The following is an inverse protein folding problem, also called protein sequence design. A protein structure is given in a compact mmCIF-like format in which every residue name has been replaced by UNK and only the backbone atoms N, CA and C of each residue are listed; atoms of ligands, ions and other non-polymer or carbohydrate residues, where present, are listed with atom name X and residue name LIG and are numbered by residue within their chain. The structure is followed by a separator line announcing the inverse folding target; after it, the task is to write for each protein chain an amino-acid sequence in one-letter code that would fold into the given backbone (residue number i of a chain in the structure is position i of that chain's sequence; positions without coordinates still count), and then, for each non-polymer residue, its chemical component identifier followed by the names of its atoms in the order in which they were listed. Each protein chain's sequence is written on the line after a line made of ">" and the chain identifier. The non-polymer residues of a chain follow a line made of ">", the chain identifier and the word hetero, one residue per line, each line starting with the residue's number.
data_IF_434139615991
#
_entry.id   IF_434139615991
#
_cell.length_a   1.000
_cell.length_b   1.000
_cell.length_c   1.000
_cell.angle_alpha   90.00
_cell.angle_beta   90.00
_cell.angle_gamma   90.00
#
_symmetry.space_group_name_H-M   'P 1'
#
loop_
_entity.id
_entity.type
_entity.pdbx_description
1 polymer ?
#
# COMPACT_ATOMS: atom_id res chain seq x y z
N UNK A 1 66.04 -64.93 -34.16
CA UNK A 1 65.84 -65.31 -32.50
C UNK A 1 64.11 -65.46 -32.34
N UNK A 2 63.53 -66.44 -32.52
CA UNK A 2 62.28 -67.83 -31.85
C UNK A 2 61.22 -66.65 -31.94
N UNK A 3 59.93 -67.76 -32.51
CA UNK A 3 58.60 -68.03 -32.46
C UNK A 3 57.69 -67.35 -31.50
N UNK A 4 57.00 -67.13 -31.00
CA UNK A 4 55.18 -67.25 -30.50
C UNK A 4 54.23 -67.00 -30.69
N UNK A 5 52.96 -66.78 -31.59
CA UNK A 5 52.09 -67.89 -31.34
C UNK A 5 51.32 -67.11 -30.06
N UNK A 6 49.93 -66.80 -30.56
CA UNK A 6 48.85 -66.98 -29.28
C UNK A 6 47.85 -65.99 -29.85
N UNK A 7 46.53 -66.00 -30.04
CA UNK A 7 44.96 -66.10 -29.93
C UNK A 7 44.65 -65.88 -28.17
N UNK A 8 43.15 -66.29 -27.69
CA UNK A 8 42.19 -65.11 -27.96
C UNK A 8 41.48 -64.60 -26.17
N UNK A 9 40.61 -64.34 -26.09
CA UNK A 9 39.39 -64.06 -25.35
C UNK A 9 39.60 -62.70 -24.52
N UNK A 10 38.88 -61.71 -23.85
CA UNK A 10 37.37 -62.29 -23.58
C UNK A 10 36.33 -60.48 -23.54
N UNK A 11 35.25 -60.40 -23.65
CA UNK A 11 34.34 -59.66 -23.41
C UNK A 11 34.19 -58.78 -21.76
N UNK A 12 33.91 -57.79 -21.73
CA UNK A 12 32.68 -57.37 -20.96
C UNK A 12 31.46 -55.73 -21.49
N UNK A 13 30.62 -56.11 -22.09
CA UNK A 13 29.93 -55.40 -21.53
C UNK A 13 29.46 -53.81 -22.08
N UNK A 14 28.29 -53.46 -22.63
CA UNK A 14 27.75 -52.18 -22.41
C UNK A 14 27.37 -51.33 -21.32
N UNK A 15 27.93 -50.10 -21.11
CA UNK A 15 27.26 -49.29 -20.04
C UNK A 15 26.95 -48.15 -21.07
N UNK A 16 25.16 -48.03 -21.22
CA UNK A 16 24.74 -46.86 -21.48
C UNK A 16 24.66 -45.90 -20.57
N UNK A 17 25.34 -44.67 -20.55
CA UNK A 17 25.66 -43.38 -20.07
C UNK A 17 24.67 -42.62 -20.02
N UNK A 18 23.01 -43.23 -19.41
CA UNK A 18 21.96 -42.02 -19.95
C UNK A 18 22.38 -40.39 -19.18
N UNK A 19 22.05 -39.61 -19.76
CA UNK A 19 22.72 -38.20 -19.11
C UNK A 19 21.47 -37.76 -18.75
N UNK A 20 21.46 -37.53 -16.89
CA UNK A 20 20.37 -36.86 -16.12
C UNK A 20 20.27 -35.28 -16.70
N UNK A 21 19.22 -35.06 -17.67
CA UNK A 21 18.74 -33.98 -17.94
C UNK A 21 18.11 -32.80 -16.54
N UNK A 22 19.05 -32.35 -15.77
CA UNK A 22 18.56 -31.49 -14.60
C UNK A 22 18.07 -30.37 -15.08
N UNK A 23 16.50 -30.26 -14.74
CA UNK A 23 15.37 -28.97 -14.88
C UNK A 23 15.89 -28.48 -13.93
N UNK A 24 16.51 -27.38 -14.41
CA UNK A 24 16.40 -26.20 -13.87
C UNK A 24 15.08 -25.39 -13.92
N UNK A 25 14.65 -25.58 -12.45
CA UNK A 25 13.15 -24.38 -12.38
C UNK A 25 13.88 -23.15 -11.89
N UNK A 26 14.13 -22.65 -13.06
CA UNK A 26 14.16 -21.19 -13.31
C UNK A 26 13.13 -20.67 -11.89
N UNK A 27 13.22 -20.38 -10.94
CA UNK A 27 12.15 -19.31 -10.02
C UNK A 27 12.15 -18.05 -10.67
N UNK A 28 11.02 -17.73 -11.72
CA UNK A 28 11.12 -16.08 -11.84
C UNK A 28 10.47 -15.62 -10.23
N UNK A 29 11.28 -14.92 -9.69
CA UNK A 29 11.03 -14.38 -8.89
C UNK A 29 10.00 -12.75 -9.80
N UNK A 30 9.13 -13.10 -9.75
CA UNK A 30 8.38 -11.73 -9.89
C UNK A 30 8.75 -10.58 -8.93
N UNK A 31 9.83 -9.95 -9.24
CA UNK A 31 9.39 -8.52 -8.82
C UNK A 31 7.67 -8.10 -8.60
N UNK A 32 7.37 -7.93 -7.67
CA UNK A 32 6.60 -7.18 -7.36
C UNK A 32 6.19 -5.90 -7.58
N UNK A 33 5.65 -5.33 -8.21
CA UNK A 33 5.64 -3.78 -8.30
C UNK A 33 5.16 -3.43 -6.97
N UNK A 34 6.37 -2.97 -6.13
CA UNK A 34 5.80 -2.19 -4.83
C UNK A 34 5.18 -0.88 -4.74
N UNK A 35 4.30 0.04 -6.26
CA UNK A 35 3.85 1.25 -6.40
C UNK A 35 2.59 0.17 -6.32
N UNK A 36 1.77 0.54 -5.06
CA UNK A 36 0.87 0.04 -4.57
C UNK A 36 -0.12 0.94 -5.52
N UNK A 37 -1.29 -0.16 -5.95
CA UNK A 37 -2.24 0.35 -7.29
C UNK A 37 -3.13 0.63 -6.22
N UNK A 38 -3.78 0.90 -5.63
CA UNK A 38 -4.47 1.49 -4.75
C UNK A 38 -4.22 3.18 -4.67
N UNK A 39 -5.66 4.17 -4.50
CA UNK A 39 -4.84 5.48 -5.27
C UNK A 39 -5.33 6.14 -3.52
N UNK A 40 -4.38 6.94 -3.25
CA UNK A 40 -4.91 7.66 -2.59
C UNK A 40 -4.95 9.38 -2.30
N UNK A 41 -5.76 10.20 -1.26
CA UNK A 41 -5.71 11.21 -1.91
C UNK A 41 -4.98 12.35 -1.07
N UNK A 42 -4.31 12.65 -1.15
CA UNK A 42 -3.65 14.32 -1.22
C UNK A 42 -4.01 15.69 -0.68
N UNK A 43 -3.70 15.95 0.17
CA UNK A 43 -3.60 17.69 0.09
C UNK A 43 -2.76 18.11 -0.46
N UNK A 44 -2.75 18.24 -1.75
CA UNK A 44 -1.60 19.08 -2.55
C UNK A 44 -0.98 20.31 -2.38
N UNK A 45 -1.64 21.52 -1.80
CA UNK A 45 -0.99 22.81 -1.44
C UNK A 45 -1.12 23.01 -0.51
N UNK A 46 -1.11 22.07 0.57
CA UNK A 46 -0.94 22.09 1.96
C UNK A 46 0.29 21.24 2.38
N UNK A 47 0.93 21.63 3.97
CA UNK A 47 1.96 20.27 4.65
C UNK A 47 2.47 19.47 3.34
N UNK A 48 3.41 20.32 2.42
CA UNK A 48 4.44 19.45 1.45
C UNK A 48 3.72 18.33 0.37
N UNK A 49 2.59 18.89 0.40
CA UNK A 49 1.51 17.86 -0.97
C UNK A 49 2.18 17.56 -1.81
N UNK A 50 3.07 18.78 -2.74
CA UNK A 50 3.61 18.76 -3.87
C UNK A 50 4.54 17.76 -3.73
N UNK A 51 5.44 17.47 -2.53
CA UNK A 51 6.44 16.96 -2.95
C UNK A 51 5.80 15.29 -3.01
N UNK A 52 4.68 15.39 -2.20
CA UNK A 52 3.99 13.61 -1.81
C UNK A 52 3.28 13.57 -3.34
N UNK A 53 2.58 14.36 -3.79
CA UNK A 53 1.88 13.52 -5.37
C UNK A 53 3.26 13.71 -6.82
N UNK A 54 4.48 14.36 -5.96
CA UNK A 54 5.54 14.33 -7.30
C UNK A 54 6.64 13.40 -6.55
N UNK A 55 5.93 12.10 -5.85
CA UNK A 55 6.66 10.87 -5.34
C UNK A 55 7.97 11.16 -4.36
N UNK A 56 8.21 12.54 -3.73
CA UNK A 56 9.69 12.79 -2.79
C UNK A 56 9.33 12.19 -1.33
N UNK A 57 8.65 11.27 -1.26
CA UNK A 57 7.96 10.92 0.50
C UNK A 57 9.36 11.34 1.04
N UNK A 58 10.75 11.39 1.07
CA UNK A 58 11.50 11.00 1.44
C UNK A 58 11.60 12.74 2.55
N UNK A 59 11.74 13.22 1.07
CA UNK A 59 11.82 14.83 1.61
C UNK A 59 10.59 15.51 1.98
N UNK A 60 9.48 14.73 1.80
CA UNK A 60 8.53 15.39 2.55
C UNK A 60 8.25 14.95 3.58
N UNK A 61 8.53 13.75 3.87
CA UNK A 61 8.42 12.92 5.26
C UNK A 61 9.32 13.91 6.27
N UNK A 62 10.36 14.52 6.19
CA UNK A 62 11.25 14.92 6.93
C UNK A 62 11.00 16.56 6.88
N UNK A 63 10.18 17.44 6.35
CA UNK A 63 9.22 18.91 6.12
C UNK A 63 8.58 18.82 7.26
N UNK A 64 7.85 17.76 6.86
CA UNK A 64 6.39 17.50 7.90
C UNK A 64 7.09 17.30 9.01
N UNK A 65 7.69 15.91 9.19
CA UNK A 65 8.00 15.50 10.77
C UNK A 65 8.62 16.65 11.55
N UNK A 66 9.52 17.11 10.99
CA UNK A 66 10.44 18.55 11.36
C UNK A 66 9.38 19.56 12.17
N UNK A 67 7.99 20.05 11.61
CA UNK A 67 7.19 20.88 12.02
C UNK A 67 6.51 20.10 13.05
N UNK A 68 6.22 19.43 13.03
CA UNK A 68 5.22 18.22 13.90
C UNK A 68 6.04 18.31 14.79
N UNK A 69 6.98 17.78 15.22
CA UNK A 69 7.84 17.38 16.93
C UNK A 69 7.65 18.81 17.70
N UNK A 70 7.16 20.70 16.66
CA UNK A 70 7.11 21.62 17.53
C UNK A 70 5.86 22.13 17.92
N UNK A 71 4.88 21.22 17.34
CA UNK A 71 3.18 21.32 17.50
C UNK A 71 2.19 20.56 17.04
N UNK A 72 1.24 20.57 17.41
CA UNK A 72 0.36 19.23 17.45
C UNK A 72 0.16 19.55 15.91
N UNK A 73 0.17 18.55 14.98
CA UNK A 73 0.28 18.13 13.66
C UNK A 73 -1.47 19.11 13.29
N UNK A 74 -1.43 19.38 11.79
CA UNK A 74 -2.46 19.57 11.15
C UNK A 74 -3.06 18.03 10.74
N UNK A 75 -4.58 18.22 10.28
CA UNK A 75 -5.51 17.62 9.76
C UNK A 75 -4.09 16.65 8.55
N UNK A 76 -4.09 17.85 7.78
CA UNK A 76 -3.47 17.90 5.98
C UNK A 76 -2.16 17.05 6.27
N UNK A 77 -1.31 17.74 7.58
CA UNK A 77 0.13 17.55 7.96
C UNK A 77 0.13 15.81 7.73
N UNK A 78 -1.02 15.36 8.95
CA UNK A 78 -1.26 13.66 9.33
C UNK A 78 -2.14 12.66 7.90
N UNK A 79 -2.77 13.38 6.84
CA UNK A 79 -2.96 12.86 6.02
C UNK A 79 -1.96 12.61 5.03
N UNK A 80 -1.23 13.69 4.64
CA UNK A 80 0.35 13.82 3.88
C UNK A 80 1.33 13.01 4.05
N UNK A 81 1.48 13.03 5.62
CA UNK A 81 2.63 11.54 6.19
C UNK A 81 1.68 10.15 6.16
N UNK A 82 0.27 9.72 6.14
CA UNK A 82 0.00 8.68 6.19
C UNK A 82 0.19 8.13 4.79
N UNK A 83 -0.13 9.02 3.78
CA UNK A 83 0.12 8.53 1.92
C UNK A 83 1.71 8.63 1.49
N UNK A 84 2.80 9.56 2.42
CA UNK A 84 4.11 9.12 1.83
C UNK A 84 5.16 8.03 2.94
N UNK A 85 3.98 8.15 4.09
CA UNK A 85 4.88 6.56 4.23
C UNK A 85 4.62 5.12 3.97
N UNK A 86 2.91 4.78 3.51
CA UNK A 86 2.23 4.00 3.12
C UNK A 86 2.99 3.83 1.40
N UNK A 87 3.42 4.98 1.10
CA UNK A 87 3.93 4.68 -0.50
C UNK A 87 5.02 4.64 -0.14
N UNK A 88 6.17 4.92 0.27
CA UNK A 88 7.36 4.99 1.20
C UNK A 88 7.34 2.92 1.60
N UNK A 89 6.45 2.98 2.07
CA UNK A 89 6.66 0.91 2.72
C UNK A 89 6.81 1.24 4.08
N UNK A 90 7.00 2.50 5.09
CA UNK A 90 7.17 2.60 6.49
C UNK A 90 5.35 2.70 7.34
N UNK A 91 5.32 1.04 7.06
CA UNK A 91 3.87 1.24 7.17
C UNK A 91 3.73 0.86 8.68
N UNK A 92 4.40 0.91 9.70
CA UNK A 92 4.46 1.15 10.93
C UNK A 92 4.28 3.08 11.33
N UNK A 93 4.75 3.75 10.76
CA UNK A 93 4.50 5.12 10.61
C UNK A 93 3.43 5.67 9.88
N UNK A 94 3.02 4.80 9.13
CA UNK A 94 1.93 5.19 8.05
C UNK A 94 0.75 4.86 9.35
N UNK A 95 0.41 3.67 9.76
CA UNK A 95 -0.65 3.33 11.13
C UNK A 95 -0.63 4.59 11.85
N UNK A 96 0.34 4.95 12.73
CA UNK A 96 0.61 6.20 13.46
C UNK A 96 0.05 7.38 12.63
N UNK A 97 -0.38 7.60 11.86
CA UNK A 97 -0.48 9.42 10.78
C UNK A 97 -1.85 8.42 10.46
N UNK A 98 -2.30 7.72 9.77
CA UNK A 98 -3.59 7.60 9.06
C UNK A 98 -4.88 7.67 10.54
N UNK A 99 -4.24 6.47 11.66
CA UNK A 99 -4.91 6.71 12.53
C UNK A 99 -5.65 8.07 13.37
N UNK A 100 -4.47 8.72 13.44
CA UNK A 100 -4.03 10.41 13.94
C UNK A 100 -5.00 10.74 12.92
N UNK A 101 -5.21 11.00 11.67
CA UNK A 101 -5.45 12.01 10.61
C UNK A 101 -7.45 11.11 10.83
N UNK A 102 -7.82 10.20 11.10
CA UNK A 102 -9.21 9.50 11.56
C UNK A 102 -9.60 10.39 12.75
N UNK A 103 -8.64 9.91 14.14
CA UNK A 103 -8.90 10.12 15.42
C UNK A 103 -9.32 11.88 15.11
N UNK A 104 -8.17 12.57 14.61
CA UNK A 104 -8.59 14.19 14.80
C UNK A 104 -10.03 14.32 13.99
N UNK A 105 -10.51 14.16 12.91
CA UNK A 105 -11.22 14.62 12.22
C UNK A 105 -12.91 13.85 12.65
N UNK A 106 -13.10 12.60 12.63
CA UNK A 106 -14.32 11.89 13.02
C UNK A 106 -15.32 12.61 14.15
N UNK A 107 -14.44 12.64 15.44
CA UNK A 107 -14.92 13.31 16.25
C UNK A 107 -15.96 14.74 16.10
N UNK A 108 -15.42 15.49 15.23
CA UNK A 108 -15.44 16.79 14.82
C UNK A 108 -16.66 16.87 13.56
N UNK A 109 -16.69 15.56 12.59
CA UNK A 109 -17.49 15.20 11.31
C UNK A 109 -19.07 14.98 12.33
N UNK A 110 -18.78 14.11 13.32
CA UNK A 110 -19.81 13.60 14.19
C UNK A 110 -20.72 14.29 14.93
N UNK A 111 -19.90 15.44 15.46
CA UNK A 111 -20.62 16.41 15.55
C UNK A 111 -20.86 17.67 15.01
N UNK A 112 -20.82 18.03 13.95
CA UNK A 112 -21.08 18.47 12.69
C UNK A 112 -22.88 17.83 11.96
N UNK A 113 -22.67 16.76 11.93
CA UNK A 113 -23.63 15.58 11.78
C UNK A 113 -24.60 16.22 12.27
N UNK A 114 -24.56 16.22 13.85
CA UNK A 114 -25.36 16.27 14.81
C UNK A 114 -26.40 17.66 15.26
N UNK A 115 -25.52 18.39 14.85
CA UNK A 115 -25.68 19.72 15.40
C UNK A 115 -27.02 20.25 14.14
N UNK A 116 -28.23 20.59 14.61
CA UNK A 116 -29.07 21.20 13.72
C UNK A 116 -28.73 22.24 13.02
N UNK A 117 -28.39 23.05 13.65
CA UNK A 117 -28.12 24.62 13.54
C UNK A 117 -26.27 24.59 12.74
N UNK A 118 -25.71 23.67 12.19
CA UNK A 118 -24.87 23.55 11.96
C UNK A 118 -24.76 23.82 9.73
N UNK A 119 -24.95 24.61 9.08
CA UNK A 119 -24.57 24.50 7.83
C UNK A 119 -24.58 23.52 6.95
N UNK A 120 -25.25 23.40 6.03
CA UNK A 120 -25.09 21.92 5.19
C UNK A 120 -23.86 21.62 4.72
N UNK A 121 -23.26 22.76 4.05
CA UNK A 121 -21.71 23.18 3.62
C UNK A 121 -20.81 22.97 4.36
N UNK A 122 -20.69 22.78 5.56
CA UNK A 122 -20.17 22.93 6.62
C UNK A 122 -19.76 21.43 7.09
N UNK A 123 -21.02 20.71 7.51
CA UNK A 123 -20.83 19.55 7.35
C UNK A 123 -20.60 18.80 6.48
N UNK A 124 -20.85 19.13 5.40
CA UNK A 124 -20.42 18.03 4.20
C UNK A 124 -18.99 17.74 4.22
N UNK A 125 -18.11 19.41 4.13
CA UNK A 125 -16.50 19.50 4.44
C UNK A 125 -16.20 18.60 5.35
N UNK A 126 -16.45 18.22 6.43
CA UNK A 126 -16.76 17.50 7.50
C UNK A 126 -16.65 15.77 7.22
N UNK A 127 -17.68 15.73 6.61
CA UNK A 127 -17.88 14.23 5.93
C UNK A 127 -16.79 14.16 4.46
N UNK A 128 -16.64 14.77 3.82
CA UNK A 128 -15.19 14.64 2.75
C UNK A 128 -14.07 14.28 3.23
N UNK A 129 -13.68 15.28 4.51
CA UNK A 129 -12.26 15.24 5.08
C UNK A 129 -12.87 13.33 5.99
N UNK A 130 -13.72 13.27 6.81
CA UNK A 130 -13.33 12.14 7.13
C UNK A 130 -13.13 10.88 6.16
N UNK A 131 -14.01 10.78 5.19
CA UNK A 131 -14.26 9.91 3.90
C UNK A 131 -12.90 9.79 3.55
N UNK A 132 -12.01 10.52 3.25
CA UNK A 132 -10.80 10.76 3.09
C UNK A 132 -10.33 10.36 3.88
N UNK A 133 -9.67 10.41 5.01
CA UNK A 133 -9.08 9.77 6.22
C UNK A 133 -9.09 8.22 5.78
N UNK A 134 -10.69 7.67 6.09
CA UNK A 134 -10.93 6.25 6.19
C UNK A 134 -10.69 5.59 4.84
N UNK A 135 -10.67 6.64 3.65
CA UNK A 135 -10.24 5.52 2.31
C UNK A 135 -8.56 5.94 2.32
N UNK A 136 -7.74 6.80 3.01
CA UNK A 136 -6.64 6.59 2.98
C UNK A 136 -6.07 5.35 3.84
N UNK A 137 -6.78 5.64 5.01
CA UNK A 137 -6.19 4.20 6.05
C UNK A 137 -6.83 3.20 5.53
N UNK A 138 -8.26 2.78 4.67
CA UNK A 138 -7.90 1.41 4.35
C UNK A 138 -7.23 1.03 3.00
N UNK A 139 -6.64 1.69 2.52
CA UNK A 139 -5.05 1.88 1.60
C UNK A 139 -3.93 1.50 2.29
N UNK A 140 -3.81 1.81 3.12
CA UNK A 140 -2.74 1.46 4.24
C UNK A 140 -3.39 -0.09 4.60
N UNK A 141 -4.37 -0.58 5.39
CA UNK A 141 -4.64 -1.52 5.78
C UNK A 141 -4.68 -2.84 4.18
N UNK A 142 -5.15 -2.51 3.03
CA UNK A 142 -5.07 -3.51 2.03
C UNK A 142 -3.71 -4.00 2.09
N UNK A 143 -2.28 -2.44 1.83
CA UNK A 143 -1.39 -2.84 1.51
C UNK A 143 -0.60 -3.64 2.05
N UNK A 144 -1.17 -3.45 4.15
CA UNK A 144 -0.52 -4.62 4.80
C UNK A 144 -1.26 -6.10 4.87
N UNK A 145 -1.89 -6.53 4.04
CA UNK A 145 -2.85 -7.66 3.80
C UNK A 145 -4.02 -7.97 4.50
N UNK A 146 -4.52 -6.62 5.51
CA UNK A 146 -5.62 -6.33 6.11
C UNK A 146 -6.90 -6.25 6.11
N UNK A 147 -6.90 -7.40 4.53
CA UNK A 147 -8.35 -6.96 3.75
C UNK A 147 -9.58 -6.87 4.64
N UNK A 148 -10.00 -7.63 5.67
CA UNK A 148 -11.09 -7.18 6.54
C UNK A 148 -11.64 -5.69 7.11
N UNK A 149 -9.80 -4.90 7.24
CA UNK A 149 -10.29 -3.61 7.96
C UNK A 149 -10.11 -2.65 6.74
N UNK A 150 -9.61 -2.89 5.92
CA UNK A 150 -9.46 -2.36 4.53
C UNK A 150 -10.63 -2.21 4.12
N UNK A 151 -11.56 -3.01 3.88
CA UNK A 151 -13.11 -3.30 3.42
C UNK A 151 -13.94 -2.64 4.46
N UNK A 152 -13.51 -2.58 5.52
CA UNK A 152 -14.56 -1.57 6.78
C UNK A 152 -14.38 -0.21 6.58
N UNK A 153 -12.89 0.24 6.03
CA UNK A 153 -12.69 1.73 5.87
C UNK A 153 -12.92 2.25 4.63
N UNK A 154 -13.65 1.02 3.35
CA UNK A 154 -13.23 1.95 2.72
C UNK A 154 -15.10 1.71 2.39
N UNK A 155 -15.93 1.14 2.82
CA UNK A 155 -17.42 0.41 2.75
C UNK A 155 -17.98 2.30 4.18
N UNK A 156 -17.30 2.62 5.32
CA UNK A 156 -17.26 3.57 5.91
C UNK A 156 -17.72 4.90 5.64
N UNK A 157 -16.49 5.20 4.69
CA UNK A 157 -15.95 6.01 3.74
C UNK A 157 -17.43 6.44 2.90
N UNK A 158 -17.73 5.36 1.68
CA UNK A 158 -18.70 5.23 1.06
C UNK A 158 -19.60 5.52 1.51
N UNK A 159 -19.90 5.58 2.95
CA UNK A 159 -21.42 5.37 3.88
C UNK A 159 -21.65 7.22 3.86
N UNK A 160 -20.19 7.63 3.60
CA UNK A 160 -20.40 8.98 4.00
C UNK A 160 -21.11 10.15 2.71
N UNK A 161 -21.25 9.57 1.74
CA UNK A 161 -21.95 9.60 0.39
C UNK A 161 -21.63 11.26 0.15
N UNK A 162 -20.24 10.98 -0.18
CA UNK A 162 -19.19 12.47 -0.10
C UNK A 162 -18.66 12.22 -2.14
N UNK A 163 -18.21 13.27 -2.74
CA UNK A 163 -17.79 13.67 -3.95
C UNK A 163 -16.32 13.49 -3.41
N UNK A 164 -15.33 12.22 -3.76
CA UNK A 164 -14.24 12.79 -3.69
C UNK A 164 -13.55 12.92 -4.60
N UNK A 165 -12.27 13.19 -4.89
CA UNK A 165 -11.39 13.23 -6.26
C UNK A 165 -11.15 12.25 -6.51
N UNK A 166 -10.79 11.04 -5.45
CA UNK A 166 -10.68 9.40 -5.74
C UNK A 166 -11.63 8.80 -4.95
N UNK A 167 -12.87 8.17 -5.43
CA UNK A 167 -14.21 7.91 -4.46
C UNK A 167 -13.26 6.38 -4.26
N UNK A 168 -13.75 6.47 -3.26
CA UNK A 168 -13.04 4.65 -1.92
C UNK A 168 -14.17 3.65 -2.83
N UNK A 169 -15.04 3.70 -3.38
CA UNK A 169 -15.62 2.62 -4.75
C UNK A 169 -14.04 1.89 -5.24
N UNK A 170 -13.84 2.67 -5.68
CA UNK A 170 -12.89 2.47 -6.86
C UNK A 170 -11.30 1.44 -5.70
N UNK A 171 -11.25 1.70 -4.85
CA UNK A 171 -10.04 0.82 -4.00
C UNK A 171 -10.99 -0.11 -3.49
N UNK A 172 -12.40 0.25 -3.07
CA UNK A 172 -13.21 -1.57 -2.60
C UNK A 172 -12.81 -2.64 -3.62
N UNK A 173 -13.52 -2.55 -4.63
CA UNK A 173 -13.51 -3.00 -6.18
C UNK A 173 -12.39 -3.79 -6.29
N UNK A 174 -11.46 -2.84 -6.14
CA UNK A 174 -10.13 -3.38 -6.22
C UNK A 174 -9.48 -4.41 -5.48
N UNK A 175 -9.80 -3.99 -3.89
CA UNK A 175 -9.86 -5.40 -2.96
C UNK A 175 -10.29 -6.41 -3.01
N UNK A 176 -11.75 -6.15 -3.62
CA UNK A 176 -12.70 -7.62 -3.78
C UNK A 176 -11.87 -8.42 -5.21
N UNK A 177 -11.39 -8.26 -5.73
CA UNK A 177 -11.00 -8.50 -6.71
C UNK A 177 -9.35 -9.41 -6.40
N UNK A 178 -8.91 -8.92 -5.94
CA UNK A 178 -7.45 -9.00 -5.03
C UNK A 178 -7.45 -10.60 -3.98
N UNK A 179 -8.83 -10.73 -3.91
CA UNK A 179 -9.14 -11.65 -2.47
C UNK A 179 -9.88 -12.96 -3.21
#
# INVERSE_FOLDING_TARGET
>A
MKKLINNPKTARTAGLMLPLIALAVTSFAHAEDFGSPYTMTVFSDDSYGRLVTGGDYATAIDKISSRGERRRMTFEAQTNLCVAYTKSGELEKADAACNTAVAKIQPMAERMLKRRSTPEYVAQGYREYLALALANRGVLHAVRGDASDARADFLRASELDTELPVSPETNLARLERSN
#
